data_IF_783254269511
#
_entry.id   IF_783254269511
#
_cell.length_a   1.000
_cell.length_b   1.000
_cell.length_c   1.000
_cell.angle_alpha   90.00
_cell.angle_beta   90.00
_cell.angle_gamma   90.00
#
_symmetry.space_group_name_H-M   'P 1'
#
loop_
_entity.id
_entity.type
_entity.pdbx_description
1 polymer ?
#
# COMPACT_ATOMS: atom_id res chain seq x y z
N UNK A 1 22.28 -57.96 -1.90
CA UNK A 1 21.36 -56.61 -2.40
C UNK A 1 21.71 -56.35 -3.56
N UNK A 2 20.16 -56.04 -4.06
CA UNK A 2 19.86 -56.35 -5.33
C UNK A 2 20.47 -54.70 -6.05
N UNK A 3 21.30 -54.85 -6.97
CA UNK A 3 21.52 -53.79 -7.38
C UNK A 3 20.69 -52.44 -7.92
N UNK A 4 19.29 -53.16 -8.13
CA UNK A 4 18.20 -52.48 -8.35
C UNK A 4 17.51 -51.59 -7.51
N UNK A 5 17.12 -51.99 -6.15
CA UNK A 5 17.22 -51.31 -4.81
C UNK A 5 17.94 -50.06 -4.39
N UNK A 6 19.07 -49.99 -4.92
CA UNK A 6 20.12 -48.99 -4.75
C UNK A 6 20.09 -48.00 -5.83
N UNK A 7 19.57 -48.04 -6.40
CA UNK A 7 19.69 -47.03 -8.36
C UNK A 7 18.29 -46.30 -7.64
N UNK A 8 17.14 -47.55 -7.32
CA UNK A 8 15.57 -46.66 -6.92
C UNK A 8 15.78 -46.00 -5.50
N UNK A 9 16.52 -46.08 -4.95
CA UNK A 9 16.76 -45.29 -3.61
C UNK A 9 17.79 -43.83 -4.44
N UNK A 10 18.41 -43.88 -4.98
CA UNK A 10 19.67 -43.06 -5.36
C UNK A 10 18.36 -41.70 -6.15
N UNK A 11 17.74 -42.53 -7.34
CA UNK A 11 16.94 -41.46 -7.88
C UNK A 11 15.91 -41.07 -7.05
N UNK A 12 15.25 -41.73 -6.30
CA UNK A 12 14.26 -41.12 -5.21
C UNK A 12 14.74 -39.97 -4.32
N UNK A 13 16.19 -39.68 -4.24
CA UNK A 13 16.90 -39.04 -3.41
C UNK A 13 17.33 -37.74 -4.27
N UNK A 14 17.81 -37.71 -5.85
CA UNK A 14 17.84 -36.96 -6.60
C UNK A 14 17.02 -36.00 -7.01
N UNK A 15 15.49 -36.83 -6.84
CA UNK A 15 14.45 -36.18 -7.25
C UNK A 15 13.54 -35.32 -6.12
N UNK A 16 14.08 -35.66 -4.78
CA UNK A 16 13.56 -34.99 -4.14
C UNK A 16 14.46 -33.67 -3.60
N UNK A 17 15.63 -34.28 -4.38
CA UNK A 17 16.65 -33.14 -4.23
C UNK A 17 16.31 -31.53 -5.16
N UNK A 18 16.00 -32.05 -6.21
CA UNK A 18 15.64 -31.45 -7.14
C UNK A 18 14.11 -30.72 -6.81
N UNK A 19 13.22 -31.15 -6.47
CA UNK A 19 12.26 -30.28 -6.07
C UNK A 19 11.93 -29.01 -4.73
N UNK A 20 12.94 -29.47 -4.00
CA UNK A 20 13.62 -28.24 -3.56
C UNK A 20 14.56 -27.28 -3.98
N UNK A 21 15.36 -27.42 -4.89
CA UNK A 21 15.70 -26.23 -5.95
C UNK A 21 14.68 -25.58 -6.81
N UNK A 22 13.50 -26.24 -7.19
CA UNK A 22 12.82 -25.25 -8.32
C UNK A 22 11.74 -24.93 -7.29
N UNK A 23 11.49 -24.85 -5.59
CA UNK A 23 11.23 -24.22 -5.16
C UNK A 23 11.90 -22.70 -4.19
N UNK A 24 12.15 -21.81 -5.49
CA UNK A 24 12.63 -20.99 -4.99
C UNK A 24 11.68 -19.79 -4.01
N UNK A 25 11.71 -20.20 -3.10
CA UNK A 25 11.12 -19.39 -2.34
C UNK A 25 11.57 -18.41 -2.35
N UNK A 26 10.67 -17.36 -3.20
CA UNK A 26 10.45 -15.63 -2.81
C UNK A 26 9.77 -15.61 -2.04
N UNK A 27 11.11 -15.47 -1.04
CA UNK A 27 10.47 -14.77 0.47
C UNK A 27 10.52 -13.46 0.43
N UNK A 28 9.20 -13.18 -0.27
CA UNK A 28 8.73 -11.65 -0.50
C UNK A 28 8.48 -11.31 1.40
N UNK A 29 9.07 -10.52 2.00
CA UNK A 29 8.70 -9.82 3.23
C UNK A 29 7.88 -9.06 2.96
N UNK A 30 6.46 -9.08 3.27
CA UNK A 30 5.79 -8.42 3.23
C UNK A 30 4.95 -7.72 4.76
N UNK A 31 4.95 -6.00 5.20
CA UNK A 31 4.15 -6.31 6.07
C UNK A 31 2.86 -5.19 5.92
N UNK A 32 1.99 -6.17 6.81
CA UNK A 32 0.55 -5.45 6.49
C UNK A 32 0.34 -4.83 7.54
N UNK A 33 0.32 -3.39 8.39
CA UNK A 33 0.03 -3.26 9.24
C UNK A 33 -1.16 -3.49 10.34
N UNK A 34 -0.94 -4.74 10.39
CA UNK A 34 -1.93 -5.21 11.87
C UNK A 34 -1.36 -5.99 12.42
N UNK A 35 -0.94 -5.53 13.91
CA UNK A 35 -0.11 -5.79 14.88
C UNK A 35 0.49 -7.08 15.24
N UNK A 36 1.85 -7.00 15.29
CA UNK A 36 2.60 -7.54 15.85
C UNK A 36 3.00 -8.69 14.78
N UNK A 37 4.56 -9.33 14.25
CA UNK A 37 5.66 -9.99 14.68
C UNK A 37 7.17 -9.67 14.31
N UNK A 38 8.19 -10.56 15.23
CA UNK A 38 9.26 -10.43 14.99
C UNK A 38 10.19 -11.38 14.62
N UNK A 39 11.02 -10.67 13.61
CA UNK A 39 11.90 -11.97 12.94
C UNK A 39 13.11 -11.18 12.78
N UNK A 40 14.23 -11.62 13.35
CA UNK A 40 15.98 -11.85 13.21
C UNK A 40 16.68 -12.03 12.33
N UNK A 41 16.22 -11.37 10.71
CA UNK A 41 17.16 -10.99 9.58
C UNK A 41 16.48 -9.77 8.60
N UNK A 42 16.98 -8.82 9.24
CA UNK A 42 16.61 -7.40 8.33
C UNK A 42 15.11 -7.35 8.71
N UNK A 43 14.48 -5.87 9.41
CA UNK A 43 13.06 -6.40 9.43
C UNK A 43 12.06 -4.70 8.72
N UNK A 44 11.23 -5.26 8.02
CA UNK A 44 10.61 -4.15 7.22
C UNK A 44 10.07 -4.22 8.33
N UNK A 45 9.23 -2.87 8.76
CA UNK A 45 8.26 -2.54 9.81
C UNK A 45 7.91 -1.31 9.43
N UNK A 46 6.30 -1.02 8.59
CA UNK A 46 6.09 0.45 8.37
C UNK A 46 5.10 0.75 9.75
N UNK A 47 5.23 1.90 10.07
CA UNK A 47 3.97 2.41 11.41
C UNK A 47 3.17 3.75 10.49
N UNK A 48 2.01 3.90 10.81
CA UNK A 48 0.80 4.69 10.34
C UNK A 48 0.64 5.72 11.50
N UNK A 49 0.74 7.23 11.59
CA UNK A 49 0.39 8.22 12.40
C UNK A 49 -0.58 9.09 11.78
N UNK A 50 -1.76 9.13 11.92
CA UNK A 50 -2.61 8.88 12.89
C UNK A 50 -3.64 7.69 12.62
N UNK A 51 -3.62 6.63 13.41
CA UNK A 51 -3.95 4.96 12.51
C UNK A 51 -5.27 5.55 11.62
N UNK A 52 -4.66 4.98 10.73
CA UNK A 52 -5.16 4.98 9.11
C UNK A 52 -7.36 4.84 9.37
N UNK A 53 -7.60 5.01 9.90
CA UNK A 53 -8.88 5.07 9.80
C UNK A 53 -9.63 6.65 10.05
N UNK A 54 -10.69 6.84 8.77
CA UNK A 54 -10.81 7.96 8.45
C UNK A 54 -12.51 8.01 8.95
N UNK A 55 -13.10 8.93 9.63
CA UNK A 55 -14.74 9.16 9.95
C UNK A 55 -15.36 10.45 8.66
N UNK A 56 -16.08 10.20 8.35
CA UNK A 56 -16.26 11.54 7.78
C UNK A 56 -18.01 11.57 8.31
N UNK A 57 -17.94 12.67 8.69
CA UNK A 57 -19.63 13.39 9.24
C UNK A 57 -19.98 14.09 9.07
N UNK A 58 -21.53 14.59 9.01
CA UNK A 58 -21.65 16.22 8.78
C UNK A 58 -21.13 17.05 7.87
N UNK A 59 -21.02 16.39 6.60
CA UNK A 59 -20.41 17.40 5.77
C UNK A 59 -21.79 17.08 4.73
N UNK A 60 -21.39 18.55 3.83
CA UNK A 60 -22.54 18.93 2.67
C UNK A 60 -21.66 19.13 1.66
N UNK A 61 -22.42 18.81 0.43
CA UNK A 61 -22.12 19.60 -1.16
C UNK A 61 -21.15 20.27 -0.68
N UNK A 62 -20.21 20.52 -1.56
CA UNK A 62 -18.36 21.37 -1.49
C UNK A 62 -17.52 20.98 -0.54
N UNK A 63 -18.17 20.59 0.76
CA UNK A 63 -17.35 20.30 2.10
C UNK A 63 -15.77 19.55 2.10
N UNK A 64 -14.59 19.97 2.26
CA UNK A 64 -13.83 19.25 2.52
C UNK A 64 -13.02 18.80 3.82
N UNK A 65 -12.48 17.89 3.65
CA UNK A 65 -11.43 17.62 4.91
C UNK A 65 -10.47 16.80 4.40
N UNK A 66 -9.60 17.83 5.10
CA UNK A 66 -7.92 17.36 5.22
C UNK A 66 -7.82 16.22 6.45
N UNK A 67 -6.37 15.82 5.89
CA UNK A 67 -6.09 14.65 6.55
C UNK A 67 -4.75 14.85 6.84
N UNK A 68 -3.47 14.77 7.11
CA UNK A 68 -2.16 14.46 7.51
C UNK A 68 -1.91 12.93 7.95
N UNK A 69 -0.94 12.67 7.42
CA UNK A 69 -0.61 11.17 7.62
C UNK A 69 1.05 11.12 7.33
N UNK A 70 1.80 10.58 8.50
CA UNK A 70 3.06 10.37 8.49
C UNK A 70 3.11 8.69 8.08
N UNK A 71 3.80 8.35 7.25
CA UNK A 71 4.37 7.18 7.07
C UNK A 71 5.65 6.82 7.28
N UNK A 72 5.71 5.91 8.00
CA UNK A 72 7.46 5.89 9.11
C UNK A 72 7.82 4.51 8.63
N UNK A 73 9.35 4.20 8.33
CA UNK A 73 9.87 2.95 8.12
C UNK A 73 10.38 2.25 9.69
N UNK A 74 10.25 2.07 10.14
CA UNK A 74 10.64 1.70 11.54
C UNK A 74 11.98 0.33 11.35
N UNK A 75 11.69 -0.33 10.67
CA UNK A 75 12.71 -1.34 10.03
C UNK A 75 13.84 -1.18 9.82
N UNK A 76 14.71 -2.07 9.40
CA UNK A 76 16.33 -1.79 9.17
C UNK A 76 16.27 -2.24 7.63
N UNK A 77 15.42 -2.62 6.95
CA UNK A 77 15.50 -2.62 5.67
C UNK A 77 14.54 -1.38 4.49
N UNK A 78 15.04 -1.14 3.65
CA UNK A 78 14.47 -0.07 2.75
C UNK A 78 13.29 -0.41 2.75
N UNK A 79 11.72 0.08 2.34
CA UNK A 79 10.39 -0.22 2.09
C UNK A 79 10.53 0.49 0.21
N UNK A 80 10.43 -0.29 -0.98
CA UNK A 80 10.58 -0.14 -1.92
C UNK A 80 9.10 0.43 -2.22
N UNK A 81 8.08 -0.28 -1.64
CA UNK A 81 6.37 -0.04 -1.90
C UNK A 81 5.84 -0.17 -1.09
N UNK A 82 4.37 1.09 -0.69
CA UNK A 82 3.42 0.96 -0.50
C UNK A 82 2.78 1.24 -0.69
N UNK A 83 1.99 -0.28 -1.44
CA UNK A 83 0.59 -0.26 -1.66
C UNK A 83 -0.92 0.00 -0.35
N UNK A 84 -1.93 0.82 -0.82
CA UNK A 84 -3.27 1.42 -0.14
C UNK A 84 -4.34 0.29 -0.72
N UNK A 85 -4.85 -0.76 0.11
CA UNK A 85 -6.30 -1.03 0.22
C UNK A 85 -7.09 -0.27 0.98
N UNK A 86 -7.88 -0.39 0.40
CA UNK A 86 -8.65 1.11 0.84
C UNK A 86 -10.59 0.22 0.98
N UNK A 87 -10.89 0.26 2.24
CA UNK A 87 -12.57 -0.13 2.49
C UNK A 87 -12.77 0.59 2.81
N UNK A 88 -14.59 0.70 3.21
CA UNK A 88 -15.51 1.80 3.74
C UNK A 88 -16.79 1.17 3.92
N UNK A 89 -17.36 1.86 4.73
CA UNK A 89 -18.71 1.24 5.23
C UNK A 89 -19.43 2.86 5.08
N UNK A 90 -20.91 2.39 4.78
CA UNK A 90 -22.19 3.94 4.76
C UNK A 90 -22.88 3.57 5.65
N UNK A 91 -23.05 4.16 6.82
CA UNK A 91 -24.56 4.30 7.59
C UNK A 91 -25.20 5.67 6.84
N UNK A 92 -25.97 4.83 6.25
CA UNK A 92 -27.34 5.60 5.70
C UNK A 92 -28.46 5.82 6.57
N UNK A 93 -28.45 6.97 6.80
CA UNK A 93 -28.93 7.38 8.75
C UNK A 93 -30.59 7.26 7.99
N UNK A 94 -31.14 7.73 6.89
CA UNK A 94 -32.62 7.54 6.61
C UNK A 94 -33.15 6.38 5.66
N UNK A 95 -31.88 5.54 5.44
CA UNK A 95 -32.43 4.69 4.18
C UNK A 95 -33.15 4.80 2.91
N UNK A 96 -32.62 5.95 2.37
CA UNK A 96 -33.02 6.71 1.38
C UNK A 96 -31.92 6.84 0.29
N UNK A 97 -30.92 6.40 0.27
CA UNK A 97 -29.68 6.18 -0.94
C UNK A 97 -30.45 5.36 -1.73
N UNK A 98 -30.03 6.13 -3.44
CA UNK A 98 -30.31 5.19 -3.86
C UNK A 98 -29.14 5.80 -4.85
N UNK A 99 -27.53 6.03 -4.82
CA UNK A 99 -27.03 5.78 -5.14
C UNK A 99 -25.32 5.72 -3.57
N UNK A 100 -24.31 5.03 -4.14
CA UNK A 100 -23.40 4.92 -3.02
C UNK A 100 -22.81 6.28 -2.64
N UNK A 101 -22.86 6.94 -1.64
CA UNK A 101 -21.92 7.89 -0.84
C UNK A 101 -20.89 8.04 -1.29
N UNK A 102 -19.66 6.83 -1.19
CA UNK A 102 -18.57 7.10 -1.98
C UNK A 102 -18.43 7.42 -3.09
N UNK A 103 -19.36 7.02 -4.41
CA UNK A 103 -18.94 8.06 -5.55
C UNK A 103 -19.04 9.25 -5.80
N UNK A 104 -19.57 10.23 -4.73
CA UNK A 104 -19.68 11.65 -4.35
C UNK A 104 -18.29 11.93 -3.54
N UNK A 105 -17.82 11.13 -3.38
CA UNK A 105 -16.65 11.51 -2.06
C UNK A 105 -15.06 11.68 -2.88
N UNK A 106 -14.80 12.61 -3.67
CA UNK A 106 -13.55 12.98 -4.06
C UNK A 106 -12.14 12.60 -2.97
N UNK A 107 -11.25 11.63 -3.16
CA UNK A 107 -10.28 11.53 -2.81
C UNK A 107 -8.85 12.29 -3.27
N UNK A 108 -8.07 13.20 -2.98
CA UNK A 108 -6.71 13.60 -3.18
C UNK A 108 -5.82 13.21 -2.34
N UNK A 109 -4.76 12.20 -2.92
CA UNK A 109 -3.66 11.97 -1.49
C UNK A 109 -2.55 12.81 -2.37
N UNK A 110 -2.01 13.33 -1.60
CA UNK A 110 -0.67 14.86 -2.10
C UNK A 110 0.63 13.89 -1.23
N UNK A 111 1.46 13.96 -2.01
CA UNK A 111 3.17 14.05 -1.33
C UNK A 111 3.67 15.53 -1.64
N UNK A 112 3.77 16.01 -0.42
CA UNK A 112 4.72 17.11 0.13
C UNK A 112 6.72 16.75 -0.14
N UNK A 113 6.84 17.46 -1.44
CA UNK A 113 7.91 17.49 -1.68
C UNK A 113 8.70 19.04 -0.97
N UNK A 114 9.83 19.06 -1.00
CA UNK A 114 10.64 20.25 -0.72
C UNK A 114 10.23 21.20 -1.56
N UNK A 115 10.04 21.47 -2.82
CA UNK A 115 9.62 22.22 -3.89
C UNK A 115 8.21 22.32 -4.36
N UNK A 116 7.58 21.60 -3.78
CA UNK A 116 5.86 21.28 -4.96
C UNK A 116 5.50 20.15 -4.21
N UNK A 117 3.67 20.18 -3.88
CA UNK A 117 2.92 19.41 -3.41
C UNK A 117 2.53 18.74 -5.31
N UNK A 118 2.30 17.13 -5.15
CA UNK A 118 2.20 16.86 -5.84
C UNK A 118 0.98 15.68 -5.31
N UNK A 119 0.08 15.35 -6.38
CA UNK A 119 -1.18 14.33 -6.37
C UNK A 119 -0.44 13.03 -6.89
N UNK A 120 -0.57 12.32 -5.90
CA UNK A 120 -0.34 10.75 -6.50
C UNK A 120 -1.56 9.93 -7.08
N UNK A 121 -2.73 9.71 -5.77
CA UNK A 121 -3.64 9.65 -6.55
C UNK A 121 -5.38 10.58 -6.42
N UNK A 122 -6.06 11.33 -7.77
CA UNK A 122 -7.19 12.08 -7.85
C UNK A 122 -8.38 10.65 -7.81
N UNK A 123 -9.08 10.04 -7.67
CA UNK A 123 -10.43 9.67 -7.96
C UNK A 123 -11.51 9.03 -6.52
N UNK A 124 -12.70 8.95 -6.74
CA UNK A 124 -13.64 9.06 -5.87
C UNK A 124 -13.27 7.69 -4.95
N UNK A 125 -14.02 7.67 -3.99
CA UNK A 125 -13.63 6.94 -2.60
C UNK A 125 -13.96 5.37 -3.06
N UNK A 126 -15.38 5.14 -3.79
CA UNK A 126 -15.58 4.24 -4.59
C UNK A 126 -14.64 3.22 -5.56
N UNK A 127 -13.85 4.31 -6.29
CA UNK A 127 -13.14 3.80 -7.47
C UNK A 127 -11.78 3.38 -6.83
N UNK A 128 -11.47 4.08 -5.69
CA UNK A 128 -10.41 4.13 -4.82
C UNK A 128 -10.20 2.73 -3.90
N UNK A 129 -11.33 2.16 -4.04
CA UNK A 129 -11.66 0.85 -2.95
C UNK A 129 -11.07 -0.19 -4.39
N UNK A 130 -11.16 -0.44 -5.55
CA UNK A 130 -11.24 -0.90 -6.44
C UNK A 130 -9.47 -1.03 -7.09
N UNK A 131 -9.11 -0.28 -6.31
CA UNK A 131 -8.04 0.30 -6.74
C UNK A 131 -6.50 -0.04 -5.72
N UNK A 132 -5.18 -0.38 -6.11
CA UNK A 132 -4.48 -0.51 -5.09
C UNK A 132 -2.89 0.34 -5.04
N UNK A 133 -3.45 1.23 -4.90
CA UNK A 133 -2.54 2.58 -5.75
C UNK A 133 -1.37 2.58 -4.55
N UNK A 134 -0.01 2.44 -5.21
CA UNK A 134 1.52 2.69 -4.89
C UNK A 134 1.47 4.05 -4.09
N UNK A 135 1.55 4.57 -3.07
CA UNK A 135 1.86 5.87 -2.71
C UNK A 135 3.79 6.29 -2.22
N UNK A 136 4.06 4.98 -2.76
CA UNK A 136 5.33 5.47 -2.76
C UNK A 136 5.88 5.98 -4.25
N UNK A 137 5.35 5.49 -5.54
CA UNK A 137 5.45 5.65 -6.76
C UNK A 137 5.19 7.29 -7.07
N UNK A 138 6.15 8.04 -7.03
CA UNK A 138 6.40 9.65 -7.45
C UNK A 138 6.35 9.61 -8.69
N UNK A 139 5.86 10.03 -9.42
CA UNK A 139 6.19 10.02 -11.40
C UNK A 139 6.86 11.06 -11.42
N UNK A 140 8.15 11.06 -12.48
CA UNK A 140 9.58 11.52 -12.86
C UNK A 140 9.17 12.69 -12.95
N UNK A 141 7.95 13.26 -12.93
CA UNK A 141 7.85 14.82 -13.48
C UNK A 141 7.53 15.47 -12.61
N UNK A 142 8.33 15.95 -10.85
CA UNK A 142 8.42 16.71 -10.39
C UNK A 142 10.03 17.03 -10.20
N UNK A 143 10.43 17.57 -11.36
CA UNK A 143 11.64 18.64 -11.37
C UNK A 143 12.77 17.83 -10.60
N UNK A 144 13.77 17.43 -11.10
CA UNK A 144 15.35 17.36 -10.92
C UNK A 144 16.06 17.19 -8.91
N UNK A 145 14.55 16.14 -8.54
CA UNK A 145 14.95 16.23 -6.91
C UNK A 145 14.55 14.49 -7.28
N UNK A 146 15.33 13.82 -7.75
CA UNK A 146 15.68 12.14 -7.93
C UNK A 146 14.88 12.05 -6.32
N UNK A 147 14.09 11.38 -5.51
CA UNK A 147 14.17 10.94 -4.63
C UNK A 147 14.36 9.45 -5.15
N UNK A 148 14.38 8.67 -4.49
CA UNK A 148 14.63 7.23 -4.31
C UNK A 148 12.95 6.73 -3.92
N UNK A 149 12.01 6.15 -4.94
CA UNK A 149 10.94 5.16 -5.14
C UNK A 149 11.13 4.71 -3.51
N UNK A 150 9.84 4.98 -2.41
CA UNK A 150 10.03 4.18 -1.35
C UNK A 150 10.64 4.78 -0.17
N UNK A 151 10.43 4.27 1.33
CA UNK A 151 10.80 4.72 2.15
C UNK A 151 12.45 4.02 2.61
N UNK A 152 13.15 4.71 2.61
CA UNK A 152 14.57 4.35 3.72
C UNK A 152 14.57 3.94 4.93
N UNK A 153 15.37 2.69 5.41
CA UNK A 153 14.85 2.17 6.98
C UNK A 153 15.31 3.76 7.91
N UNK A 154 14.65 3.60 8.86
CA UNK A 154 14.55 4.58 9.94
C UNK A 154 14.24 6.30 9.40
N UNK A 155 13.52 6.30 7.90
CA UNK A 155 12.77 7.41 7.83
C UNK A 155 11.91 7.84 7.70
N UNK A 156 10.81 8.70 7.29
CA UNK A 156 9.70 8.86 7.35
C UNK A 156 9.02 9.91 6.58
N UNK A 157 8.11 9.74 5.88
CA UNK A 157 7.19 10.50 4.78
C UNK A 157 5.54 11.09 5.38
N UNK A 158 5.64 12.72 4.57
CA UNK A 158 4.40 12.95 5.36
C UNK A 158 3.37 12.55 3.89
N UNK A 159 2.32 12.18 4.23
CA UNK A 159 1.21 11.92 2.95
C UNK A 159 -0.05 12.77 3.64
N UNK A 160 -0.58 13.94 2.61
CA UNK A 160 -1.54 14.39 2.83
C UNK A 160 -3.29 14.09 2.21
N UNK A 161 -3.62 14.01 2.53
CA UNK A 161 -5.32 13.75 1.77
C UNK A 161 -6.15 14.51 2.05
N UNK A 162 -7.05 14.73 1.08
CA UNK A 162 -7.92 15.40 0.90
C UNK A 162 -9.27 14.94 0.49
N UNK A 163 -10.43 14.69 1.15
CA UNK A 163 -11.42 14.29 1.03
C UNK A 163 -12.62 15.30 0.76
N UNK A 164 -13.31 15.57 -0.47
CA UNK A 164 -14.32 16.38 -1.12
C UNK A 164 -15.88 15.84 -1.28
N UNK A 165 -16.79 16.38 -0.42
CA UNK A 165 -17.86 15.81 -0.97
C UNK A 165 -18.07 17.35 -2.26
N UNK A 166 -18.04 16.22 -3.63
CA UNK A 166 -18.67 17.06 -4.77
C UNK A 166 -19.93 17.66 -4.92
N UNK A 167 -20.00 18.98 -5.24
CA UNK A 167 -21.34 19.43 -5.10
C UNK A 167 -21.29 19.27 -7.00
N UNK A 168 -22.43 18.20 -7.07
CA UNK A 168 -22.96 17.87 -8.79
C UNK A 168 -23.82 18.62 -9.02
N UNK A 169 -24.11 19.77 -8.39
CA UNK A 169 -25.21 20.98 -9.13
C UNK A 169 -26.64 20.07 -9.11
N UNK A 170 -27.14 18.45 -8.22
CA UNK A 170 -27.86 18.30 -8.55
C UNK A 170 -28.62 17.95 -6.70
N UNK A 171 -29.77 17.98 -7.05
CA UNK A 171 -30.18 17.31 -5.43
C UNK A 171 -29.97 15.95 -4.80
N UNK A 172 -28.87 15.99 -3.66
CA UNK A 172 -28.01 14.93 -3.13
C UNK A 172 -28.27 15.33 -1.32
N UNK A 173 -29.88 15.55 -1.09
CA UNK A 173 -30.32 15.26 -0.09
C UNK A 173 -30.44 13.53 0.07
N UNK A 174 -30.64 13.03 -0.24
CA UNK A 174 -30.55 11.90 0.56
C UNK A 174 -29.37 11.26 1.40
N UNK A 175 -27.99 12.25 1.26
CA UNK A 175 -26.81 11.86 1.65
C UNK A 175 -26.68 12.95 2.96
N UNK A 176 -28.04 13.42 3.28
CA UNK A 176 -28.28 14.30 4.72
C UNK A 176 -28.08 13.30 5.89
N UNK A 177 -26.92 13.17 6.85
CA UNK A 177 -26.82 12.82 8.33
C UNK A 177 -25.70 11.73 7.81
N UNK A 178 -25.62 10.75 7.00
CA UNK A 178 -25.41 9.93 6.36
C UNK A 178 -23.69 10.01 7.03
N UNK A 179 -23.14 8.79 7.55
CA UNK A 179 -21.61 8.42 8.03
C UNK A 179 -20.77 7.84 6.98
N UNK A 180 -19.61 8.17 6.77
CA UNK A 180 -18.90 7.13 6.12
C UNK A 180 -17.46 6.97 6.62
N UNK A 181 -17.36 5.85 7.40
CA UNK A 181 -16.16 5.62 7.99
C UNK A 181 -15.47 4.79 6.93
N UNK A 182 -13.87 5.20 6.50
CA UNK A 182 -13.08 4.66 5.69
C UNK A 182 -11.94 4.02 6.56
N UNK A 183 -11.39 2.83 6.03
CA UNK A 183 -10.32 1.98 6.94
C UNK A 183 -9.55 1.37 5.41
N UNK A 184 -8.30 2.04 5.94
CA UNK A 184 -6.95 1.90 5.10
C UNK A 184 -6.08 0.93 5.83
N UNK A 185 -5.54 -0.14 4.88
CA UNK A 185 -4.78 -0.84 5.05
C UNK A 185 -3.50 -0.53 3.81
N UNK A 186 -2.53 -0.58 4.80
CA UNK A 186 -1.40 -0.14 3.98
C UNK A 186 -0.08 -1.21 3.63
N UNK A 187 -0.16 -2.02 2.31
CA UNK A 187 1.11 -2.88 2.68
C UNK A 187 2.14 -3.10 2.28
N UNK A 188 3.02 -2.67 2.57
CA UNK A 188 4.84 -2.24 2.24
C UNK A 188 5.47 -3.49 2.03
N UNK A 189 6.54 -3.53 1.17
CA UNK A 189 7.34 -4.47 0.33
C UNK A 189 8.35 -3.53 0.26
N UNK A 190 9.47 -5.17 0.50
CA UNK A 190 11.02 -4.18 0.05
C UNK A 190 11.05 -4.75 -1.71
N UNK A 191 12.25 -4.23 -1.92
CA UNK A 191 12.68 -4.31 -3.22
C UNK A 191 13.16 -6.10 -3.36
N UNK A 192 12.69 -6.18 -4.72
CA UNK A 192 13.00 -7.46 -5.18
C UNK A 192 14.64 -8.28 -4.96
N UNK A 193 15.27 -9.56 -4.59
CA UNK A 193 16.35 -9.42 -4.39
C UNK A 193 17.18 -9.43 -5.60
N UNK A 194 18.09 -8.73 -5.64
CA UNK A 194 18.87 -8.96 -6.76
C UNK A 194 19.62 -10.08 -6.81
N UNK A 195 19.66 -10.67 -7.97
CA UNK A 195 20.98 -11.49 -8.33
C UNK A 195 22.05 -11.14 -8.25
N UNK A 196 23.36 -11.38 -7.87
CA UNK A 196 24.31 -10.91 -8.20
C UNK A 196 25.53 -11.89 -8.65
N UNK A 197 25.73 -12.10 -9.58
CA UNK A 197 26.53 -13.16 -10.32
C UNK A 197 28.21 -12.43 -10.24
N UNK A 198 28.12 -13.57 -8.90
CA UNK A 198 30.20 -12.77 -8.35
C UNK A 198 30.97 -13.67 -9.58
N UNK A 199 30.75 -13.87 -10.74
CA UNK A 199 31.29 -14.34 -11.69
C UNK A 199 31.98 -13.30 -12.38
N UNK A 200 30.97 -12.11 -12.99
CA UNK A 200 30.84 -11.75 -13.76
C UNK A 200 31.83 -9.69 -13.49
N UNK A 201 32.98 -10.22 -14.57
CA UNK A 201 34.17 -9.48 -14.23
C UNK A 201 33.80 -7.43 -14.34
N UNK A 202 32.51 -7.14 -14.84
CA UNK A 202 32.22 -6.12 -15.30
C UNK A 202 31.10 -5.69 -14.42
N UNK A 203 30.62 -6.65 -13.19
CA UNK A 203 30.00 -5.68 -11.83
C UNK A 203 30.61 -5.61 -10.66
N UNK A 204 31.88 -5.10 -10.52
CA UNK A 204 32.72 -4.52 -9.64
C UNK A 204 32.71 -2.74 -9.49
#
# INVERSE_FOLDING_TARGET
MSFTKVVTKGVMTAALGLSLMSGGTYAYFSDSVSTQNTFASGTLDLSVNPNAVVNINNIKPGDEIYREFTLKNDGTLDIYQVLLDTDYTVEDWKGDNTEDFAEHIKVTILYNTSSATVPVVETTLAQLKEQQPDLTAIDEFVGSTQRPDGIPAGQQEKMFVLFQFVDNGQDQNQFQGDKLLVNWKLNASQTPSTYYDDTDPDNN
#
